data_IF_452062797226
#
_entry.id   IF_452062797226
#
_cell.length_a   1.000
_cell.length_b   1.000
_cell.length_c   1.000
_cell.angle_alpha   90.00
_cell.angle_beta   90.00
_cell.angle_gamma   90.00
#
_symmetry.space_group_name_H-M   'P 1'
#
loop_
_entity.id
_entity.type
_entity.pdbx_description
1 polymer ?
#
# COMPACT_ATOMS: atom_id res chain seq x y z
N UNK A 1 -40.22 45.23 55.44
CA UNK A 1 -41.37 44.85 55.05
C UNK A 1 -41.09 45.58 53.50
N UNK A 2 -40.44 44.99 52.29
CA UNK A 2 -41.47 43.78 51.83
C UNK A 2 -42.50 44.58 50.75
N UNK A 3 -42.42 44.76 49.61
CA UNK A 3 -41.95 43.58 48.38
C UNK A 3 -42.35 44.18 47.03
N UNK A 4 -41.62 42.98 45.71
CA UNK A 4 -42.35 43.47 44.75
C UNK A 4 -41.19 44.26 43.50
N UNK A 5 -40.48 43.78 43.18
CA UNK A 5 -40.64 42.87 41.73
C UNK A 5 -40.86 43.74 40.48
N UNK A 6 -40.25 43.60 39.22
CA UNK A 6 -40.03 42.71 38.22
C UNK A 6 -39.30 43.43 37.82
N UNK A 7 -37.83 43.29 37.39
CA UNK A 7 -37.08 44.23 35.92
C UNK A 7 -36.23 42.68 35.75
N UNK A 8 -36.84 42.27 34.01
CA UNK A 8 -36.06 41.11 33.19
C UNK A 8 -34.81 41.61 32.76
N UNK A 9 -33.79 40.36 33.23
CA UNK A 9 -32.28 40.93 32.55
C UNK A 9 -32.45 40.14 31.20
N UNK A 10 -31.97 40.74 30.22
CA UNK A 10 -31.53 40.58 29.05
C UNK A 10 -30.97 38.91 29.07
N UNK A 11 -31.53 38.20 28.19
CA UNK A 11 -30.58 36.98 27.38
C UNK A 11 -29.63 37.03 26.91
N UNK A 12 -28.34 37.46 27.28
CA UNK A 12 -27.10 37.61 26.45
C UNK A 12 -26.89 36.07 26.28
N UNK A 13 -27.54 35.56 25.17
CA UNK A 13 -27.12 34.52 24.84
C UNK A 13 -25.67 34.30 23.93
N UNK A 14 -24.62 33.50 25.08
CA UNK A 14 -22.83 34.03 24.59
C UNK A 14 -22.71 32.87 22.98
N UNK A 15 -22.83 33.64 22.03
CA UNK A 15 -21.52 33.33 21.32
C UNK A 15 -20.58 33.49 21.45
N UNK A 16 -20.01 32.47 22.05
CA UNK A 16 -18.92 31.87 22.03
C UNK A 16 -18.72 31.37 20.92
N UNK A 17 -17.90 32.33 19.86
CA UNK A 17 -16.92 31.79 18.25
C UNK A 17 -15.98 31.16 19.46
N UNK A 18 -16.05 29.57 18.96
CA UNK A 18 -15.12 28.55 19.30
C UNK A 18 -14.30 28.79 18.31
N UNK A 19 -13.38 29.80 18.41
CA UNK A 19 -11.67 30.03 17.81
C UNK A 19 -11.18 28.53 17.36
N UNK A 20 -11.85 27.96 16.27
CA UNK A 20 -10.79 26.49 16.25
C UNK A 20 -9.42 27.11 16.16
N UNK A 21 -8.50 26.97 16.37
CA UNK A 21 -7.01 26.75 16.22
C UNK A 21 -6.96 25.76 15.02
N UNK A 22 -6.97 26.96 14.31
CA UNK A 22 -6.54 26.26 12.47
C UNK A 22 -4.97 25.88 12.74
N UNK A 23 -4.52 24.84 13.09
CA UNK A 23 -2.87 24.61 12.90
C UNK A 23 -2.98 24.23 11.49
N UNK A 24 -2.85 25.34 10.55
CA UNK A 24 -2.08 25.07 9.30
C UNK A 24 -0.85 24.18 9.24
N UNK A 25 -0.99 22.87 8.89
CA UNK A 25 0.25 22.41 8.77
C UNK A 25 0.66 21.99 7.32
N UNK A 26 2.15 23.32 7.29
CA UNK A 26 2.60 23.54 5.99
C UNK A 26 3.20 22.29 5.63
N UNK A 27 1.93 21.43 4.23
CA UNK A 27 2.89 20.63 3.16
C UNK A 27 3.82 20.94 2.79
N UNK A 28 5.18 20.74 3.11
CA UNK A 28 6.11 20.75 2.14
C UNK A 28 6.17 20.17 1.00
N UNK A 29 6.20 20.61 0.02
CA UNK A 29 6.71 20.16 -1.25
C UNK A 29 8.14 19.50 -1.21
N UNK A 30 8.42 18.43 -1.37
CA UNK A 30 9.82 17.85 -1.46
C UNK A 30 11.02 17.80 -0.22
N UNK A 31 10.28 16.73 0.78
CA UNK A 31 11.48 16.25 1.71
C UNK A 31 13.12 16.54 1.25
N UNK A 32 13.89 17.32 1.66
CA UNK A 32 15.62 17.06 1.41
C UNK A 32 16.01 15.86 1.93
N UNK A 33 17.21 15.52 2.21
CA UNK A 33 18.06 15.08 3.33
C UNK A 33 18.01 15.61 4.46
N UNK A 34 17.01 15.13 5.67
CA UNK A 34 16.82 15.09 6.55
C UNK A 34 15.07 15.67 6.61
N UNK A 35 14.31 15.64 6.33
CA UNK A 35 13.01 15.61 6.04
C UNK A 35 12.22 14.44 6.67
N UNK A 36 11.73 14.91 8.19
CA UNK A 36 11.24 13.71 8.71
C UNK A 36 10.15 12.45 8.19
N UNK A 37 10.15 11.76 6.76
CA UNK A 37 9.57 11.21 6.34
C UNK A 37 10.06 10.03 6.42
N UNK A 38 11.45 9.82 7.37
CA UNK A 38 11.78 8.44 7.53
C UNK A 38 11.32 7.94 8.70
N UNK A 39 10.72 6.65 8.54
CA UNK A 39 10.21 6.34 10.25
C UNK A 39 11.42 5.71 11.23
N UNK A 40 12.09 6.47 12.51
CA UNK A 40 12.94 5.95 13.48
C UNK A 40 12.92 5.12 14.35
N UNK A 41 13.13 3.65 14.69
CA UNK A 41 13.25 3.39 16.08
C UNK A 41 13.17 3.70 17.09
N UNK A 42 12.10 4.28 18.12
CA UNK A 42 12.25 4.31 19.57
C UNK A 42 13.18 3.95 20.26
N UNK A 43 14.71 4.87 20.48
CA UNK A 43 15.52 4.07 21.62
C UNK A 43 15.23 3.07 22.47
N UNK A 44 14.33 3.17 23.69
CA UNK A 44 13.84 2.89 24.35
C UNK A 44 12.86 1.71 24.43
N UNK A 45 12.64 1.22 22.63
CA UNK A 45 11.71 0.87 22.59
C UNK A 45 11.46 0.19 21.26
N UNK A 46 13.05 -0.43 20.59
CA UNK A 46 13.36 -0.58 19.53
C UNK A 46 12.83 -1.61 18.79
N UNK A 47 11.97 -2.29 19.15
CA UNK A 47 12.21 -3.85 18.54
C UNK A 47 10.24 -3.86 18.13
N UNK A 48 9.83 -4.34 17.07
CA UNK A 48 8.64 -4.83 16.85
C UNK A 48 7.34 -3.78 16.64
N UNK A 49 8.34 -2.56 16.33
CA UNK A 49 7.11 -1.46 16.11
C UNK A 49 5.91 -0.97 15.26
N UNK A 50 5.10 -1.12 15.99
CA UNK A 50 3.76 -0.97 14.55
C UNK A 50 3.70 -0.04 13.75
N UNK A 51 4.14 1.29 13.93
CA UNK A 51 4.47 1.82 12.42
C UNK A 51 5.64 1.60 11.77
N UNK A 52 5.91 0.79 10.79
CA UNK A 52 6.39 0.28 9.84
C UNK A 52 6.92 1.75 8.44
N UNK A 53 5.92 1.72 8.11
CA UNK A 53 5.81 3.37 7.05
C UNK A 53 5.00 4.16 7.10
N UNK A 54 5.56 5.50 7.52
CA UNK A 54 4.37 6.50 7.07
C UNK A 54 5.00 7.51 6.00
N UNK A 55 4.21 7.66 4.98
CA UNK A 55 4.65 9.11 4.06
C UNK A 55 3.34 9.58 3.62
N UNK A 56 3.33 10.79 3.94
CA UNK A 56 2.15 11.78 3.86
C UNK A 56 2.81 12.72 3.07
N UNK A 57 1.97 13.58 2.08
CA UNK A 57 2.29 14.66 1.32
C UNK A 57 2.38 13.76 -0.39
N UNK A 58 2.50 14.94 -1.66
CA UNK A 58 2.13 14.76 -2.62
C UNK A 58 0.79 13.93 -3.30
N UNK A 59 -0.25 13.85 -2.28
CA UNK A 59 -1.44 13.59 -2.79
C UNK A 59 -1.89 12.89 -2.53
N UNK A 60 -1.47 11.70 -1.97
CA UNK A 60 -1.17 10.22 -1.37
C UNK A 60 -0.76 10.27 -0.17
N UNK A 61 -1.31 9.67 0.90
CA UNK A 61 -0.97 8.97 2.13
C UNK A 61 -1.02 7.56 1.83
N UNK A 62 0.42 7.19 2.64
CA UNK A 62 0.59 5.68 2.73
C UNK A 62 0.76 5.46 4.22
N UNK A 63 0.42 4.34 4.35
CA UNK A 63 0.79 3.96 6.11
C UNK A 63 1.29 2.50 5.77
N UNK A 64 2.24 1.89 6.21
CA UNK A 64 2.26 0.57 6.60
C UNK A 64 2.31 -0.05 8.12
N UNK A 65 1.67 -0.60 8.46
CA UNK A 65 1.49 -0.88 10.07
C UNK A 65 1.68 -2.16 9.87
N UNK A 66 2.66 -3.08 11.26
CA UNK A 66 2.52 -4.21 11.68
C UNK A 66 1.80 -4.30 12.81
N UNK A 67 0.58 -5.52 12.28
CA UNK A 67 -0.86 -5.74 12.54
C UNK A 67 -0.53 -6.58 13.66
N UNK A 68 0.43 -8.02 13.52
CA UNK A 68 0.74 -9.32 14.06
C UNK A 68 2.09 -9.36 13.41
N UNK A 69 3.20 -9.49 15.33
CA UNK A 69 4.37 -10.27 14.95
C UNK A 69 4.32 -11.36 16.00
N UNK A 70 4.46 -12.65 15.28
CA UNK A 70 4.25 -13.83 16.27
C UNK A 70 5.26 -14.43 16.22
N UNK A 71 6.21 -15.44 17.24
CA UNK A 71 7.25 -15.86 17.29
C UNK A 71 7.05 -17.24 18.13
N UNK A 72 7.59 -17.96 17.12
CA UNK A 72 7.76 -19.80 17.59
C UNK A 72 8.32 -20.41 16.96
N UNK A 73 7.89 -22.20 17.12
CA UNK A 73 8.28 -23.06 16.41
C UNK A 73 7.47 -22.99 14.94
N UNK A 74 8.41 -23.52 13.66
CA UNK A 74 7.69 -24.21 12.40
C UNK A 74 6.87 -24.98 12.45
N UNK A 75 7.01 -26.10 13.27
CA UNK A 75 6.30 -27.14 14.07
C UNK A 75 6.53 -28.08 15.53
N UNK A 76 5.78 -28.72 15.86
CA UNK A 76 5.94 -29.33 17.68
C UNK A 76 7.74 -29.98 17.26
N UNK A 77 7.71 -30.84 16.23
CA UNK A 77 8.82 -31.55 16.44
C UNK A 77 10.07 -31.43 15.32
N UNK A 78 9.91 -29.91 14.43
CA UNK A 78 10.86 -29.33 13.91
C UNK A 78 12.01 -28.33 14.58
N UNK A 79 13.11 -28.57 14.38
CA UNK A 79 14.25 -27.65 15.02
C UNK A 79 14.37 -26.13 14.02
N UNK A 80 13.55 -26.18 13.49
CA UNK A 80 13.32 -24.36 13.11
C UNK A 80 12.47 -23.63 13.67
N UNK A 81 13.02 -22.72 13.94
CA UNK A 81 11.79 -21.74 14.26
C UNK A 81 11.26 -21.09 13.76
N UNK A 82 10.02 -20.46 13.74
CA UNK A 82 9.39 -19.32 12.73
C UNK A 82 8.93 -17.90 13.34
N UNK A 83 8.56 -16.87 12.42
CA UNK A 83 7.91 -15.60 12.66
C UNK A 83 7.12 -15.61 11.85
N UNK A 84 5.85 -15.21 12.21
CA UNK A 84 4.71 -14.40 11.42
C UNK A 84 4.95 -13.82 11.45
N UNK A 85 4.74 -12.62 10.09
CA UNK A 85 4.58 -10.96 10.36
C UNK A 85 2.97 -10.97 9.88
N UNK A 86 2.19 -10.16 10.15
CA UNK A 86 1.22 -9.44 9.58
C UNK A 86 0.94 -7.71 9.27
N UNK A 87 1.06 -7.50 8.01
CA UNK A 87 1.36 -6.11 7.55
C UNK A 87 0.61 -5.30 6.84
N UNK A 88 -0.38 -3.79 7.47
CA UNK A 88 -1.25 -3.78 6.76
C UNK A 88 -0.78 -2.68 5.86
N UNK A 89 -1.13 -2.56 4.39
CA UNK A 89 -0.96 -1.44 3.92
C UNK A 89 -2.15 -0.39 3.59
N UNK A 90 -2.26 0.71 3.39
CA UNK A 90 -2.92 1.85 3.78
C UNK A 90 -2.47 3.07 2.24
N UNK A 91 -3.74 3.14 1.27
CA UNK A 91 -3.36 3.97 0.23
C UNK A 91 -4.31 5.03 0.28
N UNK A 92 -4.44 6.36 1.00
CA UNK A 92 -5.13 7.30 0.88
C UNK A 92 -4.75 8.72 0.11
N UNK A 93 -5.89 8.54 -0.77
CA UNK A 93 -5.41 9.63 -1.89
C UNK A 93 -5.98 10.43 -1.24
N UNK A 94 -5.61 11.92 -1.16
CA UNK A 94 -6.01 13.26 -0.50
C UNK A 94 -6.57 14.03 -1.61
N UNK A 95 -6.79 13.84 -2.96
CA UNK A 95 -6.97 14.64 -4.14
C UNK A 95 -7.30 14.19 -5.43
N UNK A 96 -8.67 14.23 -5.54
CA UNK A 96 -9.87 12.86 -6.36
C UNK A 96 -8.95 12.49 -8.13
N UNK A 97 -7.59 13.70 -8.46
CA UNK A 97 -6.48 13.04 -9.57
C UNK A 97 -5.45 12.45 -9.20
N UNK A 98 -5.34 12.08 -7.99
CA UNK A 98 -4.04 11.67 -7.72
C UNK A 98 -3.98 10.07 -7.23
N UNK A 99 -4.63 9.17 -7.90
CA UNK A 99 -5.13 7.57 -7.56
C UNK A 99 -3.54 6.92 -8.12
N UNK A 100 -3.50 5.95 -7.14
CA UNK A 100 -2.26 5.07 -7.31
C UNK A 100 -2.50 4.02 -8.18
N UNK A 101 -1.58 4.05 -9.45
CA UNK A 101 -1.56 2.85 -10.53
C UNK A 101 -0.80 1.48 -10.35
N UNK A 102 -0.03 1.65 -9.82
CA UNK A 102 1.04 0.60 -9.45
C UNK A 102 1.69 0.58 -7.94
N UNK A 103 1.77 -0.26 -7.17
CA UNK A 103 2.74 -0.09 -6.04
C UNK A 103 3.17 -1.50 -6.13
N UNK A 104 4.77 -1.28 -5.58
CA UNK A 104 5.60 -2.34 -5.34
C UNK A 104 5.99 -2.51 -3.82
N UNK A 105 5.55 -3.49 -3.04
CA UNK A 105 5.87 -3.91 -0.94
C UNK A 105 6.60 -5.10 -1.65
N UNK A 106 8.11 -4.64 -0.72
CA UNK A 106 9.25 -5.37 -0.88
C UNK A 106 9.71 -5.52 0.52
N UNK A 107 9.62 -6.59 1.61
CA UNK A 107 10.18 -6.75 2.72
C UNK A 107 12.00 -7.87 2.38
N UNK A 108 12.15 -7.43 2.54
CA UNK A 108 13.90 -7.42 2.91
C UNK A 108 14.07 -7.96 4.46
N UNK A 109 14.70 -9.18 4.62
CA UNK A 109 14.99 -9.74 5.94
C UNK A 109 16.31 -10.24 5.41
N UNK A 110 16.99 -9.77 6.69
CA UNK A 110 18.38 -9.58 7.12
C UNK A 110 18.81 -10.20 8.99
N UNK A 111 20.06 -10.44 9.06
CA UNK A 111 20.79 -10.13 10.55
C UNK A 111 21.55 -8.87 10.36
N UNK A 112 22.04 -8.07 11.36
CA UNK A 112 22.56 -7.18 12.12
C UNK A 112 24.55 -8.01 11.84
N UNK A 113 24.32 -8.81 12.66
CA UNK A 113 25.66 -10.01 12.54
C UNK A 113 25.50 -11.03 12.07
N UNK A 114 26.68 -10.64 11.06
CA UNK A 114 26.72 -12.04 10.09
C UNK A 114 27.12 -13.26 10.60
N UNK A 115 27.53 -13.43 12.18
CA UNK A 115 27.73 -14.74 12.73
C UNK A 115 26.23 -15.45 12.45
N UNK A 116 25.51 -14.61 12.89
CA UNK A 116 23.70 -15.39 13.16
C UNK A 116 23.60 -15.85 11.36
N UNK A 117 22.69 -16.82 11.80
CA UNK A 117 22.16 -17.50 10.18
C UNK A 117 20.87 -17.16 9.64
N UNK A 118 21.11 -16.83 8.33
CA UNK A 118 20.53 -16.04 7.76
C UNK A 118 18.86 -16.53 7.75
N UNK A 119 17.89 -15.51 8.04
CA UNK A 119 16.70 -15.91 7.98
C UNK A 119 15.79 -16.22 6.31
N UNK A 120 14.93 -17.15 6.35
CA UNK A 120 14.57 -17.72 5.05
C UNK A 120 12.84 -17.01 5.29
N UNK A 121 12.46 -16.25 3.49
CA UNK A 121 11.36 -16.23 3.40
C UNK A 121 10.93 -17.66 2.97
N UNK A 122 9.47 -18.57 3.88
CA UNK A 122 9.23 -19.32 3.36
C UNK A 122 8.09 -19.43 2.82
N UNK A 123 6.96 -18.41 3.62
CA UNK A 123 5.67 -18.42 2.43
C UNK A 123 5.15 -16.75 2.82
N UNK A 124 4.34 -16.36 1.90
CA UNK A 124 3.73 -15.10 1.49
C UNK A 124 2.15 -15.10 1.25
N UNK A 125 1.49 -14.49 1.72
CA UNK A 125 0.10 -14.47 1.50
C UNK A 125 0.14 -13.71 -0.17
N UNK A 126 -1.24 -14.27 -0.82
CA UNK A 126 -1.25 -14.00 -2.42
C UNK A 126 0.02 -14.20 -3.35
N UNK A 127 0.56 -15.35 -3.11
CA UNK A 127 1.80 -16.52 -3.37
C UNK A 127 1.23 -16.78 -4.94
N UNK A 128 1.69 -15.81 -5.69
CA UNK A 128 0.96 -16.36 -7.18
C UNK A 128 0.44 -15.12 -7.61
N UNK A 129 -0.24 -15.02 -8.47
CA UNK A 129 -1.13 -14.39 -9.29
C UNK A 129 -3.04 -13.82 -8.95
N UNK A 130 -3.57 -12.95 -8.40
CA UNK A 130 -4.77 -12.93 -7.96
C UNK A 130 -5.32 -11.52 -8.89
N UNK A 131 -6.74 -11.62 -9.42
CA UNK A 131 -7.07 -10.66 -10.10
C UNK A 131 -8.08 -10.67 -9.18
N UNK A 132 -9.08 -8.99 -9.03
CA UNK A 132 -9.83 -8.52 -8.63
C UNK A 132 -11.26 -7.63 -9.61
N UNK A 133 -12.13 -7.33 -9.38
CA UNK A 133 -12.98 -6.48 -9.81
C UNK A 133 -12.68 -6.46 -11.85
N UNK A 134 -12.48 -7.76 -12.13
CA UNK A 134 -12.64 -7.65 -13.76
C UNK A 134 -13.80 -7.06 -14.37
N UNK A 135 -13.51 -6.06 -15.32
CA UNK A 135 -14.23 -5.48 -16.14
C UNK A 135 -14.23 -5.92 -17.80
N UNK A 136 -14.80 -6.09 -18.07
CA UNK A 136 -15.19 -6.42 -19.97
C UNK A 136 -15.62 -5.17 -20.30
N UNK A 137 -14.42 -4.45 -21.25
CA UNK A 137 -15.11 -3.19 -21.95
C UNK A 137 -15.08 -3.91 -23.85
N UNK A 138 -16.29 -3.87 -24.74
CA UNK A 138 -15.85 -3.54 -26.08
C UNK A 138 -15.22 -2.29 -26.02
N UNK A 139 -14.19 -2.53 -26.77
CA UNK A 139 -13.21 -1.32 -27.67
C UNK A 139 -13.78 -1.33 -29.01
N UNK A 140 -14.42 -0.14 -29.54
CA UNK A 140 -14.77 -0.22 -30.92
C UNK A 140 -13.33 0.97 -31.53
N UNK A 141 -11.65 0.45 -32.32
CA UNK A 141 -10.89 1.13 -32.77
C UNK A 141 -11.03 1.24 -33.44
N UNK A 142 -11.56 2.84 -34.11
CA UNK A 142 -11.40 3.47 -35.55
C UNK A 142 -9.67 3.88 -35.95
N UNK A 143 -9.72 3.14 -37.23
CA UNK A 143 -8.03 3.76 -37.58
C UNK A 143 -8.55 4.42 -38.43
N UNK A 144 -8.39 5.25 -39.10
CA UNK A 144 -8.80 6.39 -40.79
C UNK A 144 -7.20 6.57 -40.88
N UNK A 145 -7.14 6.62 -42.43
CA UNK A 145 -6.08 7.10 -43.02
C UNK A 145 -6.60 8.32 -44.51
N UNK A 146 -6.13 9.01 -44.27
CA UNK A 146 -6.68 10.74 -45.44
C UNK A 146 -5.54 10.20 -46.25
N UNK A 147 -5.58 10.09 -46.97
CA UNK A 147 -5.60 9.78 -48.57
C UNK A 147 -5.61 10.98 -49.37
N UNK A 148 -4.84 12.35 -49.40
CA UNK A 148 -5.03 13.01 -50.58
C UNK A 148 -4.36 12.90 -51.82
N UNK A 149 -5.00 12.39 -52.94
CA UNK A 149 -3.97 12.47 -54.22
C UNK A 149 -4.23 13.76 -54.63
N UNK A 150 -3.24 14.33 -54.82
CA UNK A 150 -2.58 15.83 -55.52
C UNK A 150 -2.40 15.54 -56.48
N UNK A 151 -3.32 15.26 -57.66
CA UNK A 151 -2.55 15.72 -59.40
C UNK A 151 -3.47 16.89 -60.01
N UNK A 152 -3.33 17.71 -60.15
CA UNK A 152 -3.96 18.31 -61.50
C UNK A 152 -3.91 17.70 -62.81
N UNK A 153 -5.25 17.71 -63.44
CA UNK A 153 -5.53 18.77 -64.54
C UNK A 153 -6.71 17.47 -64.89
N UNK A 154 -8.08 18.51 -64.77
CA UNK A 154 -9.28 18.10 -65.38
C UNK A 154 -10.33 17.68 -64.74
N UNK A 155 -11.42 18.23 -64.28
CA UNK A 155 -12.98 18.34 -63.53
C UNK A 155 -12.83 17.81 -62.22
N UNK A 156 -13.16 18.88 -61.46
CA UNK A 156 -13.64 18.84 -59.98
C UNK A 156 -14.45 17.58 -59.81
N UNK A 157 -13.35 16.75 -59.06
CA UNK A 157 -13.92 15.57 -58.25
C UNK A 157 -13.54 15.62 -57.29
N UNK A 158 -13.35 16.37 -56.05
CA UNK A 158 -12.71 16.05 -54.87
C UNK A 158 -12.95 15.17 -54.15
N UNK A 159 -12.91 13.90 -54.65
CA UNK A 159 -13.56 12.48 -53.40
C UNK A 159 -12.95 12.16 -52.40
N UNK A 160 -12.57 12.55 -51.65
CA UNK A 160 -11.42 12.01 -50.31
C UNK A 160 -12.10 10.72 -49.74
N UNK A 161 -11.29 9.99 -50.39
CA UNK A 161 -11.65 8.58 -49.32
C UNK A 161 -11.47 8.04 -48.25
N UNK A 162 -11.90 8.32 -47.61
CA UNK A 162 -11.23 8.47 -46.29
C UNK A 162 -11.95 6.68 -45.89
N UNK A 163 -10.48 5.94 -45.32
CA UNK A 163 -10.41 4.71 -45.51
C UNK A 163 -10.72 4.53 -44.07
N UNK A 164 -11.66 3.97 -43.22
CA UNK A 164 -11.62 3.81 -41.36
C UNK A 164 -11.73 2.29 -41.67
N UNK A 165 -11.05 1.79 -40.80
CA UNK A 165 -11.01 0.21 -40.19
C UNK A 165 -11.44 0.37 -38.65
N UNK A 166 -12.24 -0.40 -38.87
CA UNK A 166 -13.18 -0.57 -37.37
C UNK A 166 -12.81 -1.92 -36.69
N UNK A 167 -12.12 -1.80 -35.88
CA UNK A 167 -11.54 -3.38 -34.95
C UNK A 167 -12.85 -3.19 -33.59
N UNK A 168 -13.86 -4.04 -33.18
CA UNK A 168 -14.39 -4.39 -32.22
C UNK A 168 -13.17 -4.86 -31.53
N UNK A 169 -12.95 -5.12 -30.12
CA UNK A 169 -11.60 -5.39 -29.44
C UNK A 169 -12.52 -5.82 -28.00
N UNK A 170 -12.78 -6.88 -27.22
CA UNK A 170 -13.33 -7.12 -26.61
C UNK A 170 -11.82 -6.98 -25.22
N UNK A 171 -11.76 -6.16 -24.25
CA UNK A 171 -10.55 -6.18 -23.57
C UNK A 171 -11.11 -6.42 -22.08
N UNK A 172 -10.39 -7.59 -21.80
CA UNK A 172 -10.56 -7.91 -20.14
C UNK A 172 -9.68 -7.61 -19.28
N UNK A 173 -9.84 -6.29 -18.45
CA UNK A 173 -8.59 -5.71 -17.46
C UNK A 173 -9.41 -6.10 -16.23
N UNK A 174 -8.69 -6.05 -15.22
CA UNK A 174 -8.73 -6.42 -13.47
C UNK A 174 -7.60 -5.49 -12.90
N UNK A 175 -8.25 -5.40 -11.80
CA UNK A 175 -6.98 -5.09 -10.57
C UNK A 175 -6.15 -6.50 -10.14
N UNK A 176 -5.27 -6.22 -10.41
CA UNK A 176 -4.13 -7.71 -9.66
C UNK A 176 -3.37 -7.21 -8.93
N UNK A 177 -2.87 -8.52 -7.59
CA UNK A 177 -1.84 -8.45 -6.59
C UNK A 177 -1.24 -9.78 -6.97
N UNK A 178 -0.16 -9.42 -6.88
CA UNK A 178 1.12 -10.50 -7.34
C UNK A 178 1.76 -10.77 -6.18
N UNK A 179 2.31 -11.94 -5.27
CA UNK A 179 2.92 -12.02 -4.74
C UNK A 179 3.70 -12.92 -4.59
N UNK A 180 5.14 -13.51 -4.27
CA UNK A 180 5.95 -14.27 -4.60
C UNK A 180 7.37 -13.99 -3.30
N UNK A 181 8.54 -14.46 -3.15
CA UNK A 181 9.27 -15.05 -2.60
C UNK A 181 11.24 -14.69 -3.23
N UNK A 182 11.85 -14.14 -3.31
CA UNK A 182 12.91 -13.81 -4.01
C UNK A 182 14.27 -14.28 -3.28
N UNK A 183 14.93 -14.58 -3.79
CA UNK A 183 16.33 -14.64 -3.32
C UNK A 183 16.93 -12.97 -3.38
N UNK A 184 18.18 -12.70 -2.56
CA UNK A 184 18.81 -11.60 -2.21
C UNK A 184 20.16 -11.46 -3.30
N UNK A 185 20.79 -11.18 -4.36
CA UNK A 185 21.79 -10.76 -4.49
C UNK A 185 21.98 -12.47 -5.22
N UNK A 186 20.80 -13.25 -6.31
CA UNK A 186 20.67 -14.46 -6.56
C UNK A 186 21.95 -15.47 -5.59
N UNK A 187 21.54 -15.39 -4.08
CA UNK A 187 22.09 -16.09 -3.15
C UNK A 187 20.86 -16.86 -2.53
N UNK A 188 20.81 -18.04 -2.87
CA UNK A 188 19.80 -18.83 -1.60
C UNK A 188 19.94 -18.72 -0.18
N UNK A 189 19.02 -18.44 1.04
CA UNK A 189 18.04 -18.48 0.92
C UNK A 189 17.10 -17.63 0.60
N UNK A 190 15.44 -17.88 0.20
CA UNK A 190 14.87 -16.10 0.09
C UNK A 190 14.86 -15.23 1.00
N UNK A 191 15.50 -14.38 0.87
CA UNK A 191 15.10 -12.97 1.89
C UNK A 191 14.09 -11.85 1.66
N UNK A 192 13.75 -12.18 0.47
CA UNK A 192 12.72 -11.15 0.07
C UNK A 192 11.35 -11.58 -0.02
N UNK A 193 10.31 -11.20 0.72
CA UNK A 193 8.92 -11.16 0.26
C UNK A 193 8.30 -10.17 -0.29
N UNK A 194 8.07 -9.84 -1.78
CA UNK A 194 7.62 -9.34 -2.77
C UNK A 194 5.91 -8.85 -2.67
N UNK A 195 5.32 -7.79 -3.61
CA UNK A 195 3.58 -7.74 -3.90
C UNK A 195 4.15 -6.70 -4.78
N UNK A 196 2.84 -7.11 -5.80
CA UNK A 196 3.00 -5.93 -6.80
C UNK A 196 1.06 -5.96 -7.00
N UNK A 197 0.80 -4.75 -7.16
CA UNK A 197 -0.08 -4.09 -7.30
C UNK A 197 -0.49 -3.50 -8.65
N UNK A 198 -2.11 -3.93 -9.30
CA UNK A 198 -1.47 -3.06 -10.36
C UNK A 198 -3.04 -3.03 -10.66
N UNK A 199 -3.51 -1.64 -10.96
CA UNK A 199 -4.95 -0.84 -10.98
C UNK A 199 -5.84 -1.87 -12.46
N UNK A 200 -7.02 -1.78 -12.26
CA UNK A 200 -7.77 -2.20 -13.72
C UNK A 200 -7.28 -0.78 -15.07
N UNK A 201 -7.05 -1.34 -15.63
CA UNK A 201 -6.71 -0.04 -17.07
C UNK A 201 -7.71 0.66 -17.28
N UNK A 202 -8.84 -0.47 -17.89
CA UNK A 202 -9.76 0.01 -17.95
C UNK A 202 -10.47 0.97 -17.13
N UNK A 203 -11.00 0.69 -15.89
CA UNK A 203 -11.92 1.57 -14.59
C UNK A 203 -10.91 2.71 -14.39
N UNK A 204 -9.59 2.35 -14.27
CA UNK A 204 -8.53 3.44 -13.98
C UNK A 204 -9.03 3.95 -12.42
N UNK A 205 -9.34 2.91 -11.21
CA UNK A 205 -9.55 3.29 -10.28
C UNK A 205 -8.25 3.64 -9.43
N UNK A 206 -7.37 3.50 -9.38
CA UNK A 206 -6.37 2.93 -8.63
C UNK A 206 -6.23 1.41 -7.97
N UNK A 207 -5.03 1.18 -7.42
CA UNK A 207 -4.99 -0.27 -6.42
C UNK A 207 -5.61 -0.05 -5.24
N UNK A 208 -6.20 -0.78 -4.27
CA UNK A 208 -6.74 -0.97 -3.61
C UNK A 208 -6.35 0.26 -2.66
N UNK A 209 -7.39 0.54 -1.59
CA UNK A 209 -7.03 1.36 -0.73
C UNK A 209 -6.96 0.86 0.53
N UNK A 210 -6.87 -0.34 0.79
CA UNK A 210 -5.59 -1.02 1.79
C UNK A 210 -5.56 -2.74 1.23
N UNK A 211 -4.56 -3.02 1.46
CA UNK A 211 -3.93 -4.40 1.08
C UNK A 211 -3.69 -4.76 2.69
N UNK A 212 -3.96 -6.31 3.17
CA UNK A 212 -3.56 -6.72 4.32
C UNK A 212 -2.39 -8.19 3.55
N UNK A 213 -1.70 -8.12 4.01
CA UNK A 213 -0.21 -9.10 3.84
C UNK A 213 0.51 -10.03 4.86
N UNK A 214 0.47 -11.31 4.54
CA UNK A 214 1.29 -12.14 5.47
C UNK A 214 2.28 -12.66 5.38
N UNK A 215 3.49 -12.58 5.78
CA UNK A 215 4.21 -13.74 5.75
C UNK A 215 4.93 -14.12 6.72
N UNK A 216 5.49 -16.08 6.74
CA UNK A 216 6.07 -16.40 7.50
C UNK A 216 7.75 -16.69 7.14
N UNK A 217 8.53 -16.94 8.32
CA UNK A 217 9.67 -16.48 8.35
C UNK A 217 10.21 -17.72 8.56
N UNK A 218 11.05 -18.45 8.33
CA UNK A 218 11.59 -19.84 8.36
C UNK A 218 12.90 -19.47 9.32
N UNK A 219 13.42 -19.53 10.61
CA UNK A 219 14.82 -19.20 11.19
C UNK A 219 15.48 -20.64 11.40
N UNK A 220 16.85 -20.63 11.59
CA UNK A 220 17.69 -21.12 12.18
C UNK A 220 18.05 -21.45 14.02
N UNK A 221 18.03 -19.84 14.24
CA UNK A 221 18.22 -19.36 15.76
C UNK A 221 17.27 -18.69 16.05
N UNK A 222 17.58 -18.30 17.47
CA UNK A 222 16.63 -16.87 17.99
C UNK A 222 16.99 -15.96 18.02
N UNK A 223 18.04 -15.39 17.12
CA UNK A 223 18.67 -13.87 17.11
C UNK A 223 17.64 -12.98 16.72
N UNK A 224 18.39 -11.81 16.91
CA UNK A 224 17.42 -10.34 16.66
C UNK A 224 17.97 -10.94 15.05
N UNK A 225 16.76 -10.27 14.49
CA UNK A 225 17.02 -9.86 12.88
C UNK A 225 16.33 -8.52 12.42
N UNK A 226 16.09 -8.67 11.13
CA UNK A 226 16.11 -7.10 10.68
C UNK A 226 14.65 -7.69 9.45
N UNK A 227 13.27 -6.55 9.61
CA UNK A 227 12.69 -6.46 8.12
C UNK A 227 12.86 -4.66 7.47
N UNK A 228 13.43 -4.56 6.70
CA UNK A 228 13.56 -3.39 5.82
C UNK A 228 12.39 -3.42 4.60
N UNK A 229 11.42 -2.99 5.41
CA UNK A 229 10.34 -2.42 3.90
C UNK A 229 10.73 -1.53 3.09
N UNK A 230 10.14 -1.60 1.75
CA UNK A 230 10.28 -0.95 0.80
C UNK A 230 9.21 -0.61 0.29
N UNK A 231 8.53 0.96 -0.33
CA UNK A 231 7.85 0.71 -0.89
C UNK A 231 8.01 1.63 -2.15
N UNK A 232 7.43 1.40 -3.31
CA UNK A 232 7.33 2.12 -4.47
C UNK A 232 6.16 2.14 -5.46
N UNK A 233 5.44 3.53 -5.61
CA UNK A 233 4.46 3.86 -5.78
C UNK A 233 4.31 4.40 -7.25
N UNK A 234 3.58 4.18 -8.12
CA UNK A 234 3.16 5.16 -9.24
C UNK A 234 1.73 5.88 -9.16
N UNK A 235 1.92 7.09 -9.74
CA UNK A 235 0.62 7.95 -9.97
C UNK A 235 0.20 8.81 -11.33
N UNK A 236 -0.94 8.98 -11.92
CA UNK A 236 -0.80 8.53 -13.84
C UNK A 236 -0.51 9.96 -13.95
N UNK A 237 0.74 9.64 -14.63
CA UNK A 237 0.76 10.51 -16.17
C UNK A 237 0.13 11.84 -16.46
N UNK A 238 0.04 13.02 -15.88
CA UNK A 238 0.13 13.79 -17.00
C UNK A 238 1.64 15.17 -16.57
N UNK A 239 2.49 14.61 -15.25
CA UNK A 239 3.61 15.36 -14.40
C UNK A 239 4.58 14.20 -14.05
N UNK A 240 5.72 13.84 -15.15
CA UNK A 240 6.66 13.32 -14.70
C UNK A 240 7.02 12.31 -14.51
N UNK A 241 7.90 11.26 -14.82
CA UNK A 241 8.24 9.65 -14.64
C UNK A 241 9.02 10.20 -13.06
N UNK A 242 8.26 10.26 -12.44
CA UNK A 242 9.42 10.88 -10.81
C UNK A 242 8.98 9.50 -9.99
N UNK A 243 9.45 8.56 -9.52
CA UNK A 243 9.24 7.94 -7.93
C UNK A 243 8.77 9.33 -7.32
N UNK A 244 7.50 8.40 -6.65
CA UNK A 244 6.79 9.26 -5.92
C UNK A 244 7.42 9.89 -4.15
N UNK A 245 8.71 8.47 -3.96
CA UNK A 245 9.62 8.90 -2.81
C UNK A 245 11.27 8.67 -3.46
N UNK A 246 11.32 8.96 -4.68
CA UNK A 246 13.08 9.16 -5.39
C UNK A 246 13.96 10.22 -4.45
N UNK A 247 13.52 10.79 -3.26
CA UNK A 247 14.55 11.19 -2.16
C UNK A 247 14.42 11.02 -1.03
N UNK A 248 13.84 10.25 -0.60
CA UNK A 248 13.05 9.79 0.97
C UNK A 248 14.35 9.36 1.40
N UNK A 249 15.09 9.19 2.75
CA UNK A 249 15.73 8.53 2.97
C UNK A 249 14.82 6.89 3.41
N UNK A 250 16.12 6.07 3.36
CA UNK A 250 15.04 4.09 3.89
C UNK A 250 14.85 4.92 5.20
N UNK A 251 13.85 4.19 5.66
CA UNK A 251 13.21 4.32 7.10
C UNK A 251 14.22 2.89 7.94
N UNK A 252 14.08 2.96 9.43
CA UNK A 252 14.84 2.20 9.70
C UNK A 252 14.59 1.01 9.58
N UNK A 253 15.05 -0.31 9.80
CA UNK A 253 14.56 -1.24 10.07
C UNK A 253 14.34 -1.82 11.37
N UNK A 254 13.09 -2.53 11.00
CA UNK A 254 11.94 -2.99 12.07
C UNK A 254 13.02 -3.97 12.29
N UNK A 255 13.25 -4.20 13.75
CA UNK A 255 13.92 -5.17 14.51
C UNK A 255 13.42 -5.84 15.20
N UNK A 256 13.18 -7.71 15.26
CA UNK A 256 12.33 -8.15 15.40
C UNK A 256 13.00 -9.06 16.13
N UNK A 257 12.65 -9.61 17.59
CA UNK A 257 13.09 -10.18 18.48
C UNK A 257 12.18 -11.18 18.82
N UNK A 258 12.78 -12.67 18.17
CA UNK A 258 12.37 -13.64 18.92
C UNK A 258 11.90 -14.26 20.43
N UNK A 259 12.18 -14.15 20.97
CA UNK A 259 12.35 -14.26 22.35
C UNK A 259 10.60 -13.10 23.22
N UNK A 260 10.35 -12.05 22.42
CA UNK A 260 8.96 -11.27 22.52
C UNK A 260 7.86 -11.73 22.49
N UNK A 261 6.76 -11.30 23.15
CA UNK A 261 5.39 -12.49 23.43
C UNK A 261 5.08 -11.78 22.11
N UNK A 262 3.98 -12.87 21.64
CA UNK A 262 3.38 -12.37 20.44
C UNK A 262 2.01 -11.69 20.76
N UNK A 263 1.85 -10.64 18.85
CA UNK A 263 0.92 -9.80 20.09
C UNK A 263 -0.60 -9.75 19.34
N UNK A 264 -0.93 -11.18 19.04
CA UNK A 264 -1.79 -11.32 18.77
C UNK A 264 -2.83 -11.00 18.97
N UNK A 265 -2.95 -9.90 18.34
CA UNK A 265 -4.33 -8.94 17.52
C UNK A 265 -5.21 -9.14 16.63
N UNK A 266 -4.92 -10.26 15.64
CA UNK A 266 -6.31 -10.60 14.78
C UNK A 266 -6.62 -11.99 15.10
N UNK A 267 -5.88 -12.99 16.11
CA UNK A 267 -6.53 -13.85 16.57
C UNK A 267 -5.23 -14.61 17.80
N UNK A 268 -5.53 -15.64 18.38
CA UNK A 268 -4.51 -16.50 19.02
C UNK A 268 -3.77 -17.19 18.01
N UNK A 269 -2.69 -17.61 18.11
CA UNK A 269 -2.04 -18.34 17.36
C UNK A 269 -1.69 -19.51 18.05
N UNK A 270 -0.94 -20.78 17.59
CA UNK A 270 -0.70 -22.15 18.07
C UNK A 270 1.02 -21.71 17.81
N UNK A 271 1.68 -21.27 18.48
CA UNK A 271 3.24 -20.64 18.40
C UNK A 271 3.80 -22.16 18.16
N UNK A 272 3.34 -23.23 18.63
CA UNK A 272 4.66 -24.47 18.23
C UNK A 272 4.01 -25.09 16.56
N UNK A 273 3.35 -24.27 16.00
CA UNK A 273 2.63 -24.69 14.90
C UNK A 273 2.42 -23.82 13.85
N UNK A 274 3.56 -22.63 13.95
CA UNK A 274 3.42 -21.32 12.76
C UNK A 274 3.68 -22.12 11.08
N UNK A 275 4.24 -23.19 11.21
CA UNK A 275 4.17 -23.67 9.60
C UNK A 275 3.41 -23.98 9.08
N UNK A 276 1.90 -24.32 9.71
CA UNK A 276 0.76 -25.16 9.79
C UNK A 276 0.17 -23.34 9.29
N UNK A 277 0.01 -22.53 9.55
CA UNK A 277 -0.85 -20.97 9.12
C UNK A 277 -1.08 -21.35 7.62
N UNK A 278 -2.58 -20.95 7.34
CA UNK A 278 -2.70 -20.53 6.14
C UNK A 278 -2.51 -19.16 6.09
N UNK A 279 -1.65 -18.56 4.96
CA UNK A 279 -1.38 -17.15 5.29
C UNK A 279 -2.26 -16.27 4.58
N UNK A 280 -3.65 -16.95 3.74
CA UNK A 280 -4.11 -16.35 2.58
C UNK A 280 -5.29 -15.85 3.51
N UNK A 281 -5.78 -16.74 4.59
CA UNK A 281 -6.58 -16.39 5.80
C UNK A 281 -6.36 -15.25 6.83
N UNK A 282 -5.02 -14.56 6.87
CA UNK A 282 -4.65 -13.57 6.96
C UNK A 282 -4.60 -12.15 6.50
N UNK A 283 -5.05 -12.37 5.21
CA UNK A 283 -5.20 -11.81 3.98
C UNK A 283 -6.04 -10.90 3.78
N UNK A 284 -6.50 -9.82 3.57
CA UNK A 284 -7.52 -9.08 2.83
C UNK A 284 -7.29 -7.90 2.29
N UNK A 285 -8.12 -7.67 1.32
CA UNK A 285 -7.68 -6.46 0.09
C UNK A 285 -9.31 -5.60 -0.15
N UNK A 286 -9.06 -4.16 0.44
CA UNK A 286 -10.41 -3.35 0.36
C UNK A 286 -10.44 -1.95 -0.14
N UNK A 287 -10.88 -2.12 -1.81
CA UNK A 287 -11.17 -1.25 -2.27
C UNK A 287 -11.05 0.59 -2.42
N UNK A 288 -12.37 0.40 -1.34
CA UNK A 288 -13.22 1.41 -1.15
C UNK A 288 -14.54 1.16 0.08
N UNK A 289 -14.53 1.86 1.50
CA UNK A 289 -15.09 1.58 2.07
C UNK A 289 -16.60 2.42 1.96
N UNK A 290 -17.68 1.93 1.95
CA UNK A 290 -18.85 2.76 1.69
C UNK A 290 -19.37 2.96 2.81
N UNK A 291 -19.63 4.01 3.61
CA UNK A 291 -21.06 4.13 4.36
C UNK A 291 -22.43 4.01 3.58
N UNK A 292 -23.20 2.84 3.69
CA UNK A 292 -24.42 3.25 3.66
C UNK A 292 -25.77 3.81 4.64
N UNK A 293 -25.26 3.82 5.46
CA UNK A 293 -26.01 4.25 6.28
C UNK A 293 -25.94 5.80 7.04
N UNK A 294 -25.47 6.26 5.79
CA UNK A 294 -25.04 7.90 6.58
C UNK A 294 -26.24 8.81 6.41
N UNK A 295 -27.67 8.58 6.68
CA UNK A 295 -28.65 9.13 6.55
C UNK A 295 -29.12 8.88 8.00
N UNK A 296 -29.59 10.19 8.53
CA UNK A 296 -30.49 10.74 9.89
C UNK A 296 -30.68 11.49 9.67
#
# INVERSE_FOLDING_TARGET
MAASETQDPTLEGLEQEQDVEVFDVGMFEGGSEGSGFHTKNNPKDPYQRSEVIQRTGHGVDIRCTLVDAVHGSMSKDSDFWATLLVLQFRFDPQKRARRVSEATIELRFDVSDTNNELPEVEAVSFDGNYSFLPSKQSETIVTGADGGIGASYGAELNASLKWEKTVARETADATTVSGGKLVLDNMPPNRVAKWTLLENKTLKTGVPASIQVAVRIKRRDEAVFTCIPKLQCKADKWTSVQSFFGRVPEDDPVLLKPDMKATNKLKVYDTEELGSIDLQKLSDVTFTTMILDAQK
#
